data_IF_041848790761
#
_entry.id   IF_041848790761
#
_cell.length_a   1.000
_cell.length_b   1.000
_cell.length_c   1.000
_cell.angle_alpha   90.00
_cell.angle_beta   90.00
_cell.angle_gamma   90.00
#
_symmetry.space_group_name_H-M   'P 1'
#
loop_
_entity.id
_entity.type
_entity.pdbx_description
1 polymer ?
#
# COMPACT_ATOMS: atom_id res chain seq x y z
N UNK A 1 10.02 -10.63 -2.14
CA UNK A 1 9.19 -9.47 -0.92
C UNK A 1 10.08 -8.90 0.14
N UNK A 2 10.76 -7.63 0.27
CA UNK A 2 11.15 -7.29 0.91
C UNK A 2 10.52 -7.45 2.46
N UNK A 3 11.43 -7.37 3.42
CA UNK A 3 10.54 -7.66 4.94
C UNK A 3 10.91 -6.79 5.86
N UNK A 4 10.71 -5.63 5.60
CA UNK A 4 11.12 -4.60 7.12
C UNK A 4 10.13 -4.82 8.37
N UNK A 5 10.50 -4.40 9.17
CA UNK A 5 9.57 -4.39 10.32
C UNK A 5 9.22 -3.01 10.72
N UNK A 6 7.83 -2.21 10.35
CA UNK A 6 7.24 -0.81 10.89
C UNK A 6 6.23 -0.81 11.54
N UNK A 7 5.50 -0.26 11.85
CA UNK A 7 4.28 0.23 13.16
C UNK A 7 2.85 0.23 12.49
N UNK A 8 2.40 -0.60 12.15
CA UNK A 8 0.52 -0.72 12.19
C UNK A 8 -0.41 0.62 12.74
N UNK A 9 -1.28 0.24 12.50
CA UNK A 9 -2.36 1.48 12.46
C UNK A 9 -2.77 1.27 14.30
N UNK A 10 -2.20 -0.03 15.14
CA UNK A 10 -2.54 -0.09 16.31
C UNK A 10 -1.24 -0.23 17.18
N UNK A 11 -0.40 0.09 16.80
CA UNK A 11 1.06 1.00 17.15
C UNK A 11 1.78 -0.16 17.31
N UNK A 12 1.80 -1.21 16.90
CA UNK A 12 2.27 -2.76 17.11
C UNK A 12 3.50 -2.80 15.77
N UNK A 13 4.55 -3.49 16.09
CA UNK A 13 5.74 -4.34 15.47
C UNK A 13 4.86 -4.83 14.09
N UNK A 14 4.95 -4.89 13.00
CA UNK A 14 4.71 -5.47 12.04
C UNK A 14 5.84 -5.74 10.39
N UNK A 15 6.11 -6.90 10.61
CA UNK A 15 6.78 -7.55 9.41
C UNK A 15 6.15 -7.76 8.07
N UNK A 16 6.72 -6.76 6.95
CA UNK A 16 5.21 -6.91 5.79
C UNK A 16 5.17 -8.00 5.07
N UNK A 17 6.32 -9.12 4.90
CA UNK A 17 6.35 -10.36 4.76
C UNK A 17 6.14 -11.39 5.30
N UNK A 18 7.02 -11.33 6.91
CA UNK A 18 6.27 -12.59 8.45
C UNK A 18 4.96 -12.62 8.64
N UNK A 19 4.15 -11.25 8.74
CA UNK A 19 2.87 -11.39 9.29
C UNK A 19 2.08 -11.58 8.64
N UNK A 20 2.11 -11.83 6.86
CA UNK A 20 1.42 -12.22 5.70
C UNK A 20 1.95 -13.21 4.72
N UNK A 21 2.57 -13.61 5.83
CA UNK A 21 3.12 -15.24 5.45
C UNK A 21 2.04 -16.06 4.35
N UNK A 22 2.06 -16.28 3.00
CA UNK A 22 1.10 -17.24 2.12
C UNK A 22 -0.09 -16.60 1.65
N UNK A 23 -0.09 -15.19 2.05
CA UNK A 23 -0.74 -14.24 1.03
C UNK A 23 -0.31 -13.68 -0.06
N UNK A 24 -1.56 -13.13 -1.18
CA UNK A 24 -1.01 -12.65 -2.17
C UNK A 24 -1.07 -10.95 -1.65
N UNK A 25 0.18 -10.34 -1.81
CA UNK A 25 0.22 -9.02 -1.27
C UNK A 25 0.51 -7.87 -1.98
N UNK A 26 -0.21 -6.82 -2.13
CA UNK A 26 -0.36 -5.56 -2.62
C UNK A 26 -0.11 -4.20 -1.80
N UNK A 27 1.37 -4.26 -2.47
CA UNK A 27 2.00 -3.19 -1.45
C UNK A 27 1.68 -1.55 -1.88
N UNK A 28 1.35 -0.52 -1.88
CA UNK A 28 0.83 0.58 -2.16
C UNK A 28 1.65 1.92 -1.30
N UNK A 29 2.25 2.53 -1.76
CA UNK A 29 3.23 3.66 -1.15
C UNK A 29 1.92 5.17 -1.20
N UNK A 30 1.47 5.70 -0.32
CA UNK A 30 0.89 6.81 -0.46
C UNK A 30 0.95 7.67 0.98
N UNK A 31 -0.19 8.74 1.29
CA UNK A 31 -0.53 9.44 2.20
C UNK A 31 -2.03 9.78 2.62
N UNK A 32 -2.47 9.97 3.59
CA UNK A 32 -4.11 10.18 3.76
C UNK A 32 -4.59 11.15 3.75
N UNK A 33 -3.41 12.52 2.93
CA UNK A 33 -3.83 13.86 2.60
C UNK A 33 -3.93 14.06 0.92
N UNK A 34 -3.64 13.02 0.30
CA UNK A 34 -3.63 12.70 -1.40
C UNK A 34 -4.67 12.99 -1.71
N UNK A 35 -5.52 14.70 -2.48
CA UNK A 35 -6.47 14.74 -2.74
C UNK A 35 -6.98 13.86 -3.73
N UNK A 36 -6.32 12.76 -4.47
CA UNK A 36 -6.67 12.46 -5.70
C UNK A 36 -7.03 10.79 -5.94
N UNK A 37 -5.49 10.62 -6.82
CA UNK A 37 -5.04 9.45 -7.04
C UNK A 37 -4.73 8.28 -5.39
N UNK A 38 -4.79 8.25 -4.38
CA UNK A 38 -4.34 7.88 -2.95
C UNK A 38 -5.53 7.08 -2.57
N UNK A 39 -7.36 7.68 -2.94
CA UNK A 39 -8.63 7.38 -2.35
C UNK A 39 -9.31 6.23 -3.75
N UNK A 40 -8.75 7.18 -5.03
CA UNK A 40 -9.18 6.59 -6.14
C UNK A 40 -8.22 4.72 -6.24
N UNK A 41 -7.62 4.33 -6.21
CA UNK A 41 -7.08 3.10 -5.86
C UNK A 41 -7.31 2.38 -4.86
N UNK A 42 -7.83 2.78 -3.66
CA UNK A 42 -7.60 2.06 -2.87
C UNK A 42 -9.66 1.60 -3.01
N UNK A 43 -10.61 2.29 -3.47
CA UNK A 43 -11.63 1.97 -3.47
C UNK A 43 -12.18 1.02 -4.61
N UNK A 44 -11.08 1.61 -5.61
CA UNK A 44 -11.13 0.47 -6.42
C UNK A 44 -9.89 -1.23 -6.08
N UNK A 45 -9.58 -1.53 -5.60
CA UNK A 45 -9.09 -2.44 -4.48
C UNK A 45 -10.06 -2.78 -4.07
N UNK A 46 -10.58 -1.96 -3.14
CA UNK A 46 -11.68 -2.46 -2.33
C UNK A 46 -13.05 -3.11 -3.04
N UNK A 47 -13.71 -2.34 -4.27
CA UNK A 47 -14.59 -2.84 -4.86
C UNK A 47 -14.43 -4.60 -5.72
N UNK A 48 -13.00 -4.38 -6.39
CA UNK A 48 -12.57 -5.79 -6.90
C UNK A 48 -12.57 -6.73 -5.81
N UNK A 49 -11.93 -6.71 -4.34
CA UNK A 49 -11.78 -7.34 -3.78
C UNK A 49 -13.34 -7.72 -2.85
N UNK A 50 -14.31 -7.14 -3.16
CA UNK A 50 -15.76 -7.38 -2.65
C UNK A 50 -16.44 -8.46 -3.58
N UNK A 51 -15.49 -8.65 -4.60
CA UNK A 51 -16.47 -9.95 -5.72
C UNK A 51 -16.54 -11.01 -5.50
N UNK A 52 -17.75 -11.86 -5.73
CA UNK A 52 -17.96 -13.06 -5.30
C UNK A 52 -16.40 -13.99 -6.02
N UNK A 53 -16.27 -14.52 -5.88
CA UNK A 53 -14.80 -15.66 -6.45
C UNK A 53 -13.41 -14.91 -5.82
N UNK A 54 -13.25 -13.86 -5.27
CA UNK A 54 -12.34 -13.22 -4.75
C UNK A 54 -11.14 -14.15 -3.80
N UNK A 55 -10.17 -14.70 -4.25
CA UNK A 55 -9.33 -15.05 -3.08
C UNK A 55 -9.51 -14.61 -1.76
N UNK A 56 -9.76 -15.16 -0.40
CA UNK A 56 -9.84 -14.69 0.64
C UNK A 56 -8.71 -14.36 1.32
N UNK A 57 -7.35 -14.50 0.97
CA UNK A 57 -5.83 -14.97 1.29
C UNK A 57 -5.01 -12.94 0.53
N UNK A 58 -5.95 -12.41 0.35
CA UNK A 58 -5.30 -11.15 -0.54
C UNK A 58 -4.85 -10.31 0.59
N UNK A 59 -3.88 -9.32 0.62
CA UNK A 59 -3.69 -8.43 1.64
C UNK A 59 -2.95 -6.98 1.12
N UNK A 60 -3.93 -5.44 1.51
CA UNK A 60 -3.44 -4.70 1.02
C UNK A 60 -2.39 -3.94 2.43
N UNK A 61 -1.48 -3.75 1.94
CA UNK A 61 -0.33 -2.69 2.46
C UNK A 61 -0.52 -1.43 2.23
N UNK A 62 -0.81 -0.41 2.97
CA UNK A 62 -0.83 1.00 2.63
C UNK A 62 0.27 1.14 3.25
N UNK A 63 1.59 1.76 3.12
CA UNK A 63 2.65 1.89 3.66
C UNK A 63 2.43 3.89 3.64
N UNK A 64 2.64 4.01 4.33
CA UNK A 64 2.47 5.77 4.59
C UNK A 64 4.25 6.47 3.82
N UNK A 65 4.35 7.37 2.95
CA UNK A 65 5.10 7.87 2.95
C UNK A 65 5.22 9.59 3.61
N UNK A 66 4.08 9.95 4.34
CA UNK A 66 3.97 11.23 5.03
C UNK A 66 3.64 10.79 6.85
N UNK A 67 4.69 10.48 7.31
CA UNK A 67 4.93 10.17 8.91
C UNK A 67 4.50 11.19 9.92
N UNK A 68 4.71 12.60 9.22
CA UNK A 68 4.33 13.45 10.27
C UNK A 68 3.20 13.56 10.18
N UNK A 69 2.00 13.70 9.18
CA UNK A 69 0.85 13.94 9.21
C UNK A 69 -0.24 12.37 9.40
N UNK A 70 0.26 11.18 8.59
CA UNK A 70 -0.27 10.05 9.37
C UNK A 70 0.07 9.03 10.15
N UNK A 71 -0.29 9.22 11.36
CA UNK A 71 -0.17 8.87 12.41
C UNK A 71 -1.09 7.53 12.34
N UNK A 72 -0.91 6.66 13.28
CA UNK A 72 -1.61 5.12 13.15
C UNK A 72 -3.66 5.34 13.16
N UNK A 73 -3.54 6.22 13.80
CA UNK A 73 -5.20 6.56 14.23
C UNK A 73 -5.77 7.63 12.87
N UNK A 74 -4.82 8.34 12.40
CA UNK A 74 -5.19 8.84 10.99
C UNK A 74 -5.48 8.13 9.90
N UNK A 75 -4.36 6.99 9.70
CA UNK A 75 -4.37 6.26 8.61
C UNK A 75 -5.20 5.60 9.09
N UNK A 76 -5.39 4.46 10.01
CA UNK A 76 -7.13 4.10 10.59
C UNK A 76 -8.30 4.43 9.62
N UNK A 77 -8.16 6.02 10.64
CA UNK A 77 -9.31 6.23 10.16
C UNK A 77 -9.89 6.76 8.47
N UNK A 78 -8.76 6.79 7.99
CA UNK A 78 -8.70 6.66 6.32
C UNK A 78 -8.80 5.59 6.12
N UNK A 79 -8.48 4.64 6.26
CA UNK A 79 -8.47 3.05 5.50
C UNK A 79 -9.80 2.47 6.08
N UNK A 80 -10.51 2.95 7.13
CA UNK A 80 -11.60 2.59 7.09
C UNK A 80 -13.22 3.29 6.07
N UNK A 81 -12.97 3.79 5.28
CA UNK A 81 -13.30 4.28 4.55
C UNK A 81 -13.85 3.23 2.95
N UNK A 82 -12.65 2.69 3.03
CA UNK A 82 -12.16 1.51 2.06
C UNK A 82 -12.88 -0.01 2.53
N UNK A 83 -11.89 -0.07 3.23
CA UNK A 83 -11.67 -1.90 4.21
C UNK A 83 -10.88 -1.60 5.35
N UNK A 84 -11.99 -2.33 6.38
CA UNK A 84 -11.38 -2.25 7.63
C UNK A 84 -10.22 -3.37 7.80
N UNK A 85 -9.89 -4.20 6.60
CA UNK A 85 -8.89 -5.41 6.45
C UNK A 85 -7.66 -4.76 5.63
N UNK A 86 -7.67 -3.37 5.19
CA UNK A 86 -6.37 -2.70 5.30
C UNK A 86 -5.20 -2.37 6.50
N UNK A 87 -4.16 -2.88 5.87
CA UNK A 87 -3.18 -2.70 6.56
C UNK A 87 -2.31 -1.41 6.27
N UNK A 88 -2.41 -0.71 7.22
CA UNK A 88 -1.57 0.88 7.57
C UNK A 88 -0.12 0.47 7.89
N UNK A 89 0.56 1.14 7.54
CA UNK A 89 1.83 1.19 8.34
C UNK A 89 2.96 2.05 8.01
N UNK A 90 4.00 2.75 9.19
CA UNK A 90 4.23 3.44 9.40
C UNK A 90 5.71 3.65 9.93
N UNK A 91 6.53 4.54 9.97
CA UNK A 91 7.33 4.69 10.65
C UNK A 91 8.36 5.88 10.83
N UNK A 92 9.71 6.06 10.58
CA UNK A 92 10.46 7.72 10.77
C UNK A 92 10.35 7.70 9.23
N UNK A 93 10.88 9.04 8.78
CA UNK A 93 10.59 9.35 7.26
C UNK A 93 12.02 8.59 6.59
N UNK A 94 13.60 7.85 7.69
CA UNK A 94 14.24 7.57 6.86
C UNK A 94 14.12 5.87 6.83
N UNK A 95 13.40 5.27 7.95
CA UNK A 95 12.53 3.89 7.50
C UNK A 95 11.98 3.90 6.30
N UNK A 96 11.11 4.76 6.05
CA UNK A 96 10.32 4.99 5.19
C UNK A 96 11.07 4.78 3.66
N UNK A 97 11.69 5.98 3.80
CA UNK A 97 12.83 5.89 2.38
C UNK A 97 13.49 4.65 2.13
N UNK A 98 13.97 4.06 3.18
CA UNK A 98 14.85 2.65 2.65
C UNK A 98 13.55 1.65 2.48
N UNK A 99 12.57 1.52 3.08
CA UNK A 99 11.86 0.61 2.53
C UNK A 99 11.08 1.04 1.30
N UNK A 100 11.14 2.31 0.75
CA UNK A 100 10.89 2.65 -0.91
C UNK A 100 11.81 2.36 -2.29
N UNK A 101 13.11 2.17 -1.13
CA UNK A 101 14.40 1.45 -2.21
C UNK A 101 14.37 0.07 -2.44
N UNK A 102 13.92 -0.25 -0.84
CA UNK A 102 13.98 -1.91 -0.80
C UNK A 102 12.94 -2.54 -1.86
N UNK A 103 11.45 -1.97 -2.37
CA UNK A 103 10.84 -2.34 -3.33
C UNK A 103 11.29 -1.73 -4.69
N UNK A 104 12.11 -0.94 -4.65
CA UNK A 104 12.20 -0.18 -6.00
C UNK A 104 11.47 0.95 -6.68
N UNK A 105 11.01 1.16 -5.80
CA UNK A 105 9.80 2.39 -5.45
C UNK A 105 10.17 3.87 -5.85
N UNK A 106 9.66 4.58 -6.26
CA UNK A 106 10.37 6.14 -6.91
C UNK A 106 10.10 6.88 -5.23
N UNK A 107 10.98 7.22 -5.05
CA UNK A 107 11.48 7.93 -3.93
C UNK A 107 10.62 9.03 -3.03
N UNK A 108 9.30 9.17 -2.17
CA UNK A 108 8.35 10.10 -1.91
C UNK A 108 9.24 11.88 -1.93
N UNK A 109 9.06 12.64 -2.55
CA UNK A 109 9.36 14.23 -2.55
C UNK A 109 8.57 15.30 -2.38
N UNK A 110 8.25 15.53 -1.38
CA UNK A 110 7.81 16.82 -1.24
C UNK A 110 7.55 17.46 -2.46
N UNK A 111 6.17 18.58 -2.73
CA UNK A 111 6.34 19.22 -3.49
C UNK A 111 6.01 20.86 -2.51
N UNK A 112 6.79 22.12 -2.13
CA UNK A 112 6.54 22.58 -1.07
C UNK A 112 6.34 24.22 -2.14
N UNK A 113 5.13 25.35 -1.53
CA UNK A 113 4.78 26.12 -1.89
C UNK A 113 5.55 27.65 -2.08
N UNK A 114 5.78 28.57 -2.46
CA UNK A 114 6.42 29.86 -2.29
C UNK A 114 6.52 30.19 -0.60
N UNK A 115 5.63 29.82 0.52
CA UNK A 115 5.90 29.86 2.05
C UNK A 115 6.55 28.61 2.50
N UNK A 116 7.17 27.57 2.24
CA UNK A 116 7.49 26.38 2.27
C UNK A 116 6.83 25.41 3.07
N UNK A 117 5.20 25.53 2.43
CA UNK A 117 4.38 24.58 2.90
C UNK A 117 4.54 23.82 2.32
N UNK A 118 4.45 22.14 2.67
CA UNK A 118 4.05 20.94 1.71
C UNK A 118 2.50 21.09 1.22
N UNK A 119 2.87 20.98 -0.14
CA UNK A 119 1.43 20.97 -0.55
C UNK A 119 0.45 19.89 -1.05
N UNK A 120 1.69 18.98 -1.61
CA UNK A 120 1.22 17.56 -2.28
C UNK A 120 3.02 17.01 -2.11
N UNK A 121 3.03 15.18 -2.25
CA UNK A 121 4.44 14.55 -2.10
C UNK A 121 3.77 14.05 -3.20
N UNK A 122 5.18 13.82 -4.56
CA UNK A 122 5.43 13.36 -5.23
C UNK A 122 5.91 11.62 -5.10
N UNK A 123 4.95 11.09 -5.40
CA UNK A 123 5.44 9.53 -4.93
C UNK A 123 5.14 8.10 -6.04
N UNK A 124 5.08 7.26 -6.16
CA UNK A 124 5.43 6.28 -6.53
C UNK A 124 3.72 5.76 -6.88
N UNK A 125 3.03 5.70 -7.71
CA UNK A 125 1.61 5.72 -8.07
C UNK A 125 1.14 3.92 -7.96
N UNK A 126 2.60 3.08 -8.47
CA UNK A 126 2.13 1.64 -8.59
C UNK A 126 1.80 0.93 -7.38
N UNK A 127 1.17 -0.23 -7.07
CA UNK A 127 1.05 -1.00 -6.52
C UNK A 127 1.42 -2.42 -6.91
N UNK A 128 2.21 -2.54 -5.79
CA UNK A 128 2.96 -3.78 -6.14
C UNK A 128 2.91 -5.36 -5.59
N UNK A 129 2.44 -6.46 -6.60
CA UNK A 129 2.08 -7.38 -6.19
C UNK A 129 3.12 -8.47 -5.81
N UNK A 130 3.08 -9.34 -4.59
CA UNK A 130 3.90 -10.21 -3.97
C UNK A 130 2.73 -11.35 -4.19
N UNK A 131 3.20 -12.74 -4.40
CA UNK A 131 2.49 -14.23 -4.79
C UNK A 131 2.80 -14.49 -3.57
N UNK A 132 1.59 -15.23 -2.65
CA UNK A 132 2.46 -16.58 -1.66
C UNK A 132 3.35 -16.51 -1.53
N UNK A 133 4.36 -17.30 -2.60
CA UNK A 133 6.14 -17.71 -2.57
C UNK A 133 6.61 -16.60 -2.27
N UNK A 134 6.13 -15.09 -2.09
CA UNK A 134 6.99 -14.11 -1.42
C UNK A 134 7.47 -13.26 -3.00
N UNK A 135 7.49 -14.12 -4.31
CA UNK A 135 8.07 -13.57 -5.58
C UNK A 135 7.56 -12.11 -6.10
N UNK A 136 7.89 -11.20 -6.13
CA UNK A 136 7.09 -10.11 -7.13
C UNK A 136 7.02 -10.32 -8.48
N UNK A 137 5.09 -10.70 -8.99
CA UNK A 137 5.39 -11.12 -10.05
C UNK A 137 4.79 -10.28 -10.92
N UNK A 138 3.84 -9.15 -10.56
CA UNK A 138 3.64 -7.78 -10.93
C UNK A 138 3.89 -6.75 -10.63
N UNK A 139 3.08 -5.58 -11.42
CA UNK A 139 3.43 -3.83 -10.61
C UNK A 139 1.68 -3.36 -11.79
N UNK A 140 0.81 -2.58 -10.94
CA UNK A 140 -0.30 -2.18 -11.37
C UNK A 140 0.25 -0.59 -11.25
N UNK A 141 0.42 0.11 -12.37
CA UNK A 141 0.56 1.38 -12.03
C UNK A 141 -0.68 2.38 -12.30
N UNK A 142 -0.67 3.43 -11.72
CA UNK A 142 -1.91 4.27 -12.16
C UNK A 142 -1.92 5.36 -13.65
N UNK A 143 -3.32 5.06 -13.88
CA UNK A 143 -4.30 4.43 -13.78
C UNK A 143 -4.43 2.94 -14.05
N UNK A 144 -4.65 1.98 -12.92
CA UNK A 144 -5.25 0.60 -13.38
C UNK A 144 -6.65 0.25 -13.66
N UNK A 145 -7.01 -0.71 -14.64
CA UNK A 145 -8.20 -1.16 -15.15
C UNK A 145 -8.73 -1.81 -13.77
N UNK A 146 -9.85 -1.96 -13.13
CA UNK A 146 -10.41 -2.97 -12.02
C UNK A 146 -10.47 -4.39 -12.66
N UNK A 147 -10.02 -4.73 -14.17
CA UNK A 147 -10.36 -6.06 -15.32
C UNK A 147 -8.78 -6.60 -14.70
N UNK A 148 -8.06 -5.72 -14.40
CA UNK A 148 -6.46 -6.17 -14.38
C UNK A 148 -6.27 -7.02 -13.26
N UNK A 149 -7.12 -6.31 -12.08
CA UNK A 149 -7.14 -7.19 -10.80
C UNK A 149 -7.81 -8.09 -10.85
N UNK A 150 -9.30 -8.01 -11.32
CA UNK A 150 -10.10 -9.55 -10.94
C UNK A 150 -9.85 -10.78 -11.60
N UNK A 151 -9.08 -9.99 -13.44
CA UNK A 151 -7.91 -11.70 -13.98
C UNK A 151 -6.78 -12.07 -12.85
N UNK A 152 -6.16 -10.86 -12.57
CA UNK A 152 -4.89 -11.71 -12.53
C UNK A 152 -4.78 -11.81 -10.68
N UNK A 153 -5.59 -11.27 -9.74
CA UNK A 153 -5.56 -12.44 -8.43
C UNK A 153 -6.20 -13.69 -8.44
N UNK A 154 -6.97 -13.92 -8.84
CA UNK A 154 -7.16 -15.24 -8.86
C UNK A 154 -6.15 -16.30 -9.05
N UNK A 155 -5.35 -16.06 -9.86
CA UNK A 155 -3.90 -16.82 -10.67
C UNK A 155 -3.18 -16.53 -9.52
N UNK A 156 -2.35 -15.17 -9.43
CA UNK A 156 -1.71 -15.07 -8.57
C UNK A 156 -2.33 -15.54 -6.76
N UNK A 157 -2.88 -16.19 -6.35
CA UNK A 157 -3.61 -16.88 -5.53
C UNK A 157 -2.97 -18.34 -5.34
N UNK A 158 -2.89 -18.67 -6.79
CA UNK A 158 -2.21 -20.00 -6.91
C UNK A 158 -1.16 -19.75 -6.40
N UNK A 159 -0.27 -19.20 -6.62
CA UNK A 159 1.31 -19.47 -6.64
C UNK A 159 2.10 -19.50 -5.22
N UNK A 160 2.94 -20.64 -5.34
CA UNK A 160 3.51 -21.63 -4.10
C UNK A 160 4.70 -21.69 -4.33
#
# INVERSE_FOLDING_TARGET
MPDPVLIDTQGQSFSMRADTKGAVRLVYFGFTTCPDICPVHLSQLSDVLARPGMPPNIKVLFVTVDPETDTPQVMRSFLDNFSTEFIGLTGTKEMLVDVQQQFSALIATPAVDENGETTDIGHDGRVFAFAPDDLGRTQYPHPTRQTSWTRDLPILATLR
#
